data_IF_339481691009
#
_entry.id   IF_339481691009
#
_cell.length_a   1.000
_cell.length_b   1.000
_cell.length_c   1.000
_cell.angle_alpha   90.00
_cell.angle_beta   90.00
_cell.angle_gamma   90.00
#
_symmetry.space_group_name_H-M   'P 1'
#
loop_
_entity.id
_entity.type
_entity.pdbx_description
1 polymer ?
#
# COMPACT_ATOMS: atom_id res chain seq x y z
N UNK A 1 -13.73 9.25 49.40
CA UNK A 1 -12.85 10.07 49.34
C UNK A 1 -11.76 9.25 49.90
N UNK A 2 -10.60 8.33 49.62
CA UNK A 2 -9.51 7.83 50.43
C UNK A 2 -8.42 8.52 49.19
N UNK A 3 -7.44 8.69 49.67
CA UNK A 3 -5.97 9.11 49.01
C UNK A 3 -5.36 7.81 49.30
N UNK A 4 -4.68 6.97 48.60
CA UNK A 4 -3.04 6.69 48.90
C UNK A 4 -2.16 6.65 48.11
N UNK A 5 -1.38 7.59 48.25
CA UNK A 5 -0.01 7.77 47.43
C UNK A 5 0.87 7.19 47.98
N UNK A 6 2.19 7.41 46.86
CA UNK A 6 3.15 6.24 47.07
C UNK A 6 3.43 5.28 47.07
N UNK A 7 4.93 4.57 46.20
CA UNK A 7 6.12 4.75 45.56
C UNK A 7 7.04 3.45 45.81
N UNK A 8 7.32 3.58 44.14
CA UNK A 8 8.00 2.18 43.94
C UNK A 8 8.85 3.02 42.53
N UNK A 9 9.79 3.60 43.16
CA UNK A 9 10.84 4.38 42.41
C UNK A 9 12.40 2.80 42.80
N UNK A 10 13.49 2.71 41.95
CA UNK A 10 14.79 1.81 41.71
C UNK A 10 14.80 0.47 41.96
N UNK A 11 16.43 0.26 41.11
CA UNK A 11 16.67 -0.87 40.54
C UNK A 11 16.78 -1.62 39.42
N UNK A 12 17.16 -1.84 38.62
CA UNK A 12 18.65 -2.45 38.10
C UNK A 12 19.22 -1.30 37.16
N UNK A 13 20.53 -0.69 36.96
CA UNK A 13 21.31 -0.41 36.02
C UNK A 13 22.43 -1.69 36.28
N UNK A 14 22.72 -1.62 35.04
CA UNK A 14 24.59 -2.37 34.59
C UNK A 14 23.72 -3.84 33.44
N UNK A 15 25.26 -3.94 33.11
CA UNK A 15 25.81 -4.66 32.25
C UNK A 15 25.46 -5.08 31.42
N UNK A 16 25.69 -4.80 30.19
CA UNK A 16 26.46 -5.44 29.20
C UNK A 16 27.79 -5.18 28.42
N UNK A 17 28.69 -5.53 28.22
CA UNK A 17 29.94 -5.79 27.97
C UNK A 17 30.30 -5.32 26.94
N UNK A 18 31.24 -4.63 26.36
CA UNK A 18 31.77 -4.16 25.05
C UNK A 18 32.13 -5.59 24.47
N UNK A 19 31.92 -5.69 23.22
CA UNK A 19 32.87 -6.66 22.40
C UNK A 19 33.14 -6.07 21.43
N UNK A 20 34.40 -5.49 21.57
CA UNK A 20 35.20 -5.12 20.35
C UNK A 20 35.44 -5.94 19.06
N UNK A 21 35.02 -6.23 18.23
CA UNK A 21 34.96 -7.11 16.97
C UNK A 21 35.58 -6.29 15.87
N UNK A 22 37.16 -6.35 15.60
CA UNK A 22 38.44 -5.91 15.35
C UNK A 22 37.69 -6.79 13.58
N UNK A 23 37.18 -5.87 12.82
CA UNK A 23 36.59 -6.11 11.06
C UNK A 23 38.00 -5.64 10.29
N UNK A 24 38.82 -6.93 10.13
CA UNK A 24 40.27 -6.51 8.82
C UNK A 24 39.70 -6.18 7.87
N UNK A 25 39.73 -4.60 7.27
CA UNK A 25 39.62 -4.20 5.77
C UNK A 25 40.37 -5.40 4.75
N UNK A 26 39.41 -6.19 3.88
CA UNK A 26 40.12 -7.03 2.95
C UNK A 26 39.50 -6.32 1.88
N UNK A 27 40.69 -5.54 0.97
CA UNK A 27 40.09 -4.47 -0.05
C UNK A 27 40.55 -5.42 -1.08
N UNK A 28 39.69 -5.86 -1.96
CA UNK A 28 39.67 -6.84 -2.89
C UNK A 28 38.78 -5.52 -4.19
N UNK A 29 40.72 -5.35 -4.87
CA UNK A 29 40.40 -4.71 -6.49
C UNK A 29 39.97 -5.68 -7.51
N UNK A 30 38.88 -6.13 -7.84
CA UNK A 30 37.93 -7.18 -8.64
C UNK A 30 37.96 -5.62 -10.09
N UNK A 31 38.21 -5.96 -10.89
CA UNK A 31 38.11 -5.57 -12.04
C UNK A 31 37.09 -6.30 -12.88
N UNK A 32 36.53 -5.16 -13.54
CA UNK A 32 36.03 -4.85 -14.90
C UNK A 32 35.35 -6.72 -15.61
N UNK A 33 33.68 -6.79 -15.54
CA UNK A 33 33.73 -7.35 -17.35
C UNK A 33 31.87 -6.84 -17.31
N UNK A 34 31.95 -6.14 -18.51
CA UNK A 34 30.68 -5.92 -18.85
C UNK A 34 29.77 -6.85 -19.34
N UNK A 35 28.77 -7.86 -19.49
CA UNK A 35 28.10 -8.24 -20.34
C UNK A 35 27.31 -7.58 -21.56
N UNK A 36 27.61 -7.78 -22.48
CA UNK A 36 27.41 -7.73 -23.63
C UNK A 36 25.81 -7.96 -24.18
N UNK A 37 25.10 -7.08 -24.62
CA UNK A 37 23.81 -6.81 -25.09
C UNK A 37 23.08 -8.68 -24.74
N UNK A 38 21.73 -7.90 -24.51
CA UNK A 38 20.66 -8.87 -25.28
C UNK A 38 19.30 -7.87 -25.81
N UNK A 39 19.46 -7.94 -27.57
CA UNK A 39 18.10 -7.55 -27.95
C UNK A 39 16.39 -7.84 -27.19
N UNK A 40 15.94 -7.13 -27.44
CA UNK A 40 14.80 -7.04 -27.12
C UNK A 40 13.87 -7.60 -28.37
N UNK A 41 12.89 -8.88 -27.75
CA UNK A 41 12.21 -9.76 -28.51
C UNK A 41 10.38 -9.75 -28.24
N UNK A 42 9.96 -9.06 -28.67
CA UNK A 42 8.37 -9.79 -29.00
C UNK A 42 7.36 -8.69 -28.38
N UNK A 43 6.66 -7.51 -28.96
CA UNK A 43 5.74 -6.70 -29.18
C UNK A 43 4.79 -7.79 -29.49
N UNK A 44 3.30 -8.67 -28.66
CA UNK A 44 2.64 -8.92 -29.21
C UNK A 44 1.61 -8.12 -29.15
N UNK A 45 0.81 -7.47 -29.87
CA UNK A 45 -0.39 -6.83 -30.53
C UNK A 45 -1.49 -7.70 -30.31
N UNK A 46 -2.80 -7.46 -29.90
CA UNK A 46 -3.89 -8.21 -30.64
C UNK A 46 -5.08 -9.14 -29.71
N UNK A 47 -5.85 -8.62 -29.30
CA UNK A 47 -6.87 -9.66 -28.58
C UNK A 47 -8.40 -8.74 -28.70
N UNK A 48 -8.99 -8.13 -29.69
CA UNK A 48 -10.15 -7.48 -30.03
C UNK A 48 -11.45 -8.55 -30.12
N UNK A 49 -12.36 -8.49 -29.40
CA UNK A 49 -13.13 -9.02 -29.15
C UNK A 49 -14.09 -8.39 -28.65
N UNK A 50 -14.73 -7.71 -29.30
CA UNK A 50 -16.09 -6.79 -28.14
C UNK A 50 -17.60 -7.62 -29.07
N UNK A 51 -17.76 -8.83 -28.80
CA UNK A 51 -19.05 -9.16 -29.23
C UNK A 51 -20.21 -9.15 -28.54
N UNK A 52 -21.24 -8.34 -30.05
CA UNK A 52 -22.68 -8.00 -30.08
C UNK A 52 -23.31 -9.09 -29.87
N UNK A 53 -24.63 -8.67 -29.09
CA UNK A 53 -25.74 -9.13 -30.02
C UNK A 53 -26.83 -7.71 -30.33
N UNK A 54 -27.59 -7.80 -31.22
CA UNK A 54 -28.96 -6.85 -31.08
C UNK A 54 -29.79 -7.37 -30.69
N UNK A 55 -30.62 -7.48 -29.65
CA UNK A 55 -31.83 -7.45 -29.25
C UNK A 55 -33.19 -6.64 -29.70
N UNK A 56 -34.05 -6.92 -30.46
CA UNK A 56 -35.07 -6.35 -30.89
C UNK A 56 -36.27 -6.80 -29.95
N UNK A 57 -37.33 -5.26 -29.80
CA UNK A 57 -38.10 -5.53 -29.89
C UNK A 57 -38.73 -6.03 -28.14
N UNK A 58 -39.09 -5.08 -27.10
CA UNK A 58 -39.91 -5.63 -26.07
C UNK A 58 -41.04 -4.16 -26.26
N UNK A 59 -42.14 -4.76 -25.30
CA UNK A 59 -43.20 -3.56 -25.45
C UNK A 59 -43.05 -2.49 -24.00
N UNK A 60 -43.55 -1.19 -24.64
CA UNK A 60 -43.06 -0.36 -23.91
C UNK A 60 -44.27 -0.21 -22.35
N UNK A 61 -44.68 -0.60 -21.11
CA UNK A 61 -45.22 -0.56 -20.54
C UNK A 61 -44.89 0.95 -19.33
N UNK A 62 -45.38 2.06 -19.90
CA UNK A 62 -45.34 2.83 -18.78
C UNK A 62 -45.90 2.88 -17.53
N UNK A 63 -44.90 2.04 -16.58
CA UNK A 63 -44.90 2.51 -15.29
C UNK A 63 -45.26 3.50 -14.62
N UNK A 64 -45.86 4.88 -14.20
CA UNK A 64 -45.52 6.13 -13.54
C UNK A 64 -44.80 5.62 -12.09
N UNK A 65 -43.71 5.20 -11.98
CA UNK A 65 -42.84 5.36 -10.96
C UNK A 65 -42.61 6.99 -10.02
N UNK A 66 -42.97 6.93 -8.99
CA UNK A 66 -43.30 7.92 -7.74
C UNK A 66 -41.60 8.07 -7.85
N UNK A 67 -41.22 9.04 -8.04
CA UNK A 67 -39.73 9.22 -7.64
C UNK A 67 -39.73 9.32 -5.94
N UNK A 68 -39.48 8.89 -5.07
CA UNK A 68 -38.38 8.82 -3.86
C UNK A 68 -37.32 9.36 -4.25
N UNK A 69 -37.44 10.82 -3.78
CA UNK A 69 -35.89 11.43 -3.73
C UNK A 69 -34.88 11.02 -2.49
N UNK A 70 -34.24 9.93 -2.91
CA UNK A 70 -33.13 9.72 -2.28
C UNK A 70 -31.93 10.67 -1.76
N UNK A 71 -32.06 11.27 -0.38
CA UNK A 71 -31.04 12.13 0.29
C UNK A 71 -30.08 11.77 -0.40
N UNK A 72 -29.05 12.92 -0.81
CA UNK A 72 -27.56 12.52 -0.94
C UNK A 72 -26.87 11.56 0.18
N UNK A 73 -26.68 10.71 -0.27
CA UNK A 73 -25.83 9.62 0.92
C UNK A 73 -24.24 9.95 0.75
N UNK A 74 -24.40 11.48 1.95
CA UNK A 74 -23.32 12.08 2.48
C UNK A 74 -21.94 10.74 3.00
N UNK A 75 -21.11 11.03 1.83
CA UNK A 75 -19.95 9.88 2.07
C UNK A 75 -18.99 10.85 3.29
N UNK A 76 -19.51 10.49 4.59
CA UNK A 76 -18.76 11.03 5.25
C UNK A 76 -17.24 10.91 5.45
N UNK A 77 -16.41 10.93 4.68
CA UNK A 77 -15.21 10.56 5.04
C UNK A 77 -14.37 12.12 5.73
N UNK A 78 -14.87 12.44 6.81
CA UNK A 78 -14.82 13.61 8.02
C UNK A 78 -13.68 13.54 7.86
N UNK A 79 -12.78 13.56 7.41
CA UNK A 79 -10.85 13.87 8.08
C UNK A 79 -10.07 12.92 7.70
N UNK A 80 -9.42 13.16 6.63
CA UNK A 80 -8.18 11.53 6.34
C UNK A 80 -7.67 11.77 6.96
N UNK A 81 -7.34 10.16 7.60
CA UNK A 81 -5.62 10.31 8.26
C UNK A 81 -4.70 10.68 7.19
N UNK A 82 -3.26 11.18 8.29
CA UNK A 82 -2.48 11.90 7.70
C UNK A 82 -1.43 11.23 6.03
N UNK A 83 -1.45 9.80 6.44
CA UNK A 83 -1.19 8.79 5.27
C UNK A 83 -2.02 8.71 3.70
N UNK A 84 -3.38 9.23 3.97
CA UNK A 84 -4.02 9.63 3.35
C UNK A 84 -3.37 10.67 2.06
N UNK A 85 -3.44 10.17 0.73
CA UNK A 85 -3.03 11.10 -0.70
C UNK A 85 -2.02 10.38 -1.52
N UNK A 86 -1.17 11.09 -2.40
CA UNK A 86 -0.37 10.71 -3.48
C UNK A 86 1.24 10.84 -2.78
N UNK A 87 1.78 9.68 -2.46
CA UNK A 87 3.68 9.58 -2.23
C UNK A 87 4.43 9.59 -3.10
N UNK A 88 5.74 10.39 -2.78
CA UNK A 88 6.96 10.03 -4.05
C UNK A 88 8.03 9.06 -3.07
N UNK A 89 8.77 8.44 -3.42
CA UNK A 89 10.05 8.18 -2.28
C UNK A 89 10.63 9.07 -2.42
N UNK A 90 11.44 9.01 -1.41
CA UNK A 90 12.89 10.41 -1.15
C UNK A 90 13.50 9.91 -1.63
N UNK A 91 13.73 8.58 -1.99
CA UNK A 91 15.15 8.57 -3.06
C UNK A 91 14.84 8.55 -4.35
N UNK A 92 15.32 9.05 -5.44
CA UNK A 92 15.06 9.72 -6.56
C UNK A 92 15.51 8.19 -7.39
N UNK A 93 16.80 7.90 -6.92
CA UNK A 93 17.30 6.82 -7.68
C UNK A 93 17.01 5.10 -7.22
N UNK A 94 15.81 5.44 -6.52
CA UNK A 94 15.07 4.12 -6.32
C UNK A 94 15.18 2.98 -7.12
N UNK A 95 15.20 1.53 -6.66
CA UNK A 95 15.03 0.27 -7.62
C UNK A 95 13.93 -0.50 -7.51
N UNK A 96 12.97 0.28 -6.27
CA UNK A 96 12.09 -0.66 -6.12
C UNK A 96 10.65 0.44 -6.60
N UNK A 97 10.01 0.62 -5.04
CA UNK A 97 8.84 1.25 -5.33
C UNK A 97 9.41 2.97 -5.63
N UNK A 98 8.57 3.03 -6.68
CA UNK A 98 8.32 4.87 -6.64
C UNK A 98 7.64 6.00 -6.09
N UNK A 99 6.15 5.38 -6.33
CA UNK A 99 5.39 6.17 -5.53
C UNK A 99 4.14 5.31 -4.89
N UNK A 100 3.15 6.12 -4.64
CA UNK A 100 2.51 5.05 -3.61
C UNK A 100 0.96 6.21 -3.56
N UNK A 101 -0.29 5.44 -3.54
CA UNK A 101 -1.37 6.22 -3.98
C UNK A 101 -2.05 5.69 -2.69
N UNK A 102 -2.43 6.27 -1.47
CA UNK A 102 -3.00 5.86 -0.47
C UNK A 102 -4.66 6.15 -0.05
N UNK A 103 -5.70 5.59 -0.18
CA UNK A 103 -7.02 5.89 -0.04
C UNK A 103 -8.03 5.47 1.32
N UNK A 104 -8.49 6.05 1.84
CA UNK A 104 -9.04 5.47 2.70
C UNK A 104 -10.87 5.95 2.42
N UNK A 105 -11.55 5.42 3.71
CA UNK A 105 -12.63 5.20 3.27
C UNK A 105 -13.61 5.51 2.37
N UNK A 106 -13.56 4.10 1.88
CA UNK A 106 -14.68 3.38 0.76
C UNK A 106 -16.29 3.18 1.64
N UNK A 107 -16.27 3.82 3.09
CA UNK A 107 -16.95 3.20 3.66
C UNK A 107 -18.44 3.99 3.38
N UNK A 108 -19.93 3.12 3.06
CA UNK A 108 -21.32 3.58 2.83
C UNK A 108 -21.59 3.64 3.80
N UNK A 109 -22.43 4.94 4.25
CA UNK A 109 -23.15 5.39 5.72
C UNK A 109 -24.42 5.23 5.22
N UNK A 110 -25.24 4.26 6.20
CA UNK A 110 -26.85 4.91 5.95
C UNK A 110 -26.94 5.19 6.96
N UNK A 111 -28.06 7.00 6.85
CA UNK A 111 -28.92 7.01 7.96
C UNK A 111 -30.46 7.41 7.68
N UNK A 112 -31.06 6.68 9.29
CA UNK A 112 -32.14 6.43 9.67
C UNK A 112 -32.98 7.84 10.74
N UNK A 113 -33.01 8.59 9.99
CA UNK A 113 -33.51 9.67 10.66
C UNK A 113 -31.82 10.74 11.40
N UNK A 114 -31.82 10.95 12.77
CA UNK A 114 -30.26 11.80 12.87
C UNK A 114 -29.61 10.16 12.96
N UNK A 115 -29.66 9.21 13.07
CA UNK A 115 -29.01 8.33 13.16
C UNK A 115 -28.04 7.67 12.26
N UNK A 116 -26.73 7.56 12.01
CA UNK A 116 -26.01 7.08 11.04
C UNK A 116 -25.42 5.84 11.33
N UNK A 117 -25.45 4.59 10.42
CA UNK A 117 -24.77 3.59 11.00
C UNK A 117 -23.64 3.18 9.32
N UNK A 118 -22.62 3.07 9.71
CA UNK A 118 -21.62 2.85 8.62
C UNK A 118 -21.47 1.01 8.22
N UNK A 119 -22.68 0.81 7.19
CA UNK A 119 -23.16 -0.44 6.37
C UNK A 119 -21.99 -1.10 6.04
N UNK A 120 -21.08 -0.41 5.39
CA UNK A 120 -20.00 -1.30 4.51
C UNK A 120 -18.35 -0.32 5.10
N UNK A 121 -17.40 -0.76 5.55
CA UNK A 121 -16.42 0.11 5.57
C UNK A 121 -15.18 -0.85 4.41
N UNK A 122 -14.63 -0.32 3.58
CA UNK A 122 -13.75 -0.96 2.86
C UNK A 122 -12.41 -0.97 3.56
N UNK A 123 -12.44 -0.19 3.82
CA UNK A 123 -10.68 -0.05 4.85
C UNK A 123 -9.70 0.99 4.06
N UNK A 124 -8.93 0.80 4.08
CA UNK A 124 -7.87 1.62 2.94
C UNK A 124 -7.51 0.53 2.13
N UNK A 125 -7.79 1.49 0.55
CA UNK A 125 -6.45 0.91 -0.47
C UNK A 125 -5.16 1.48 -0.91
N UNK A 126 -4.57 0.91 -1.32
CA UNK A 126 -3.16 1.32 -1.84
C UNK A 126 -3.05 1.08 -3.35
N UNK A 127 -2.42 2.03 -4.52
CA UNK A 127 -1.65 1.99 -5.61
C UNK A 127 -0.25 2.14 -5.28
N UNK A 128 0.64 1.17 -5.81
CA UNK A 128 1.82 1.31 -5.55
C UNK A 128 2.44 1.02 -7.43
N UNK A 129 3.76 1.80 -7.46
CA UNK A 129 4.63 2.06 -8.72
C UNK A 129 5.61 1.78 -8.61
N UNK A 130 6.04 0.64 -9.65
CA UNK A 130 7.87 0.13 -9.52
C UNK A 130 8.22 0.81 -10.47
N UNK A 131 9.75 0.92 -10.20
CA UNK A 131 11.15 1.63 -10.91
C UNK A 131 10.98 0.84 -12.55
N UNK A 132 10.12 0.93 -13.10
CA UNK A 132 10.35 0.11 -14.95
C UNK A 132 10.99 1.28 -15.65
N UNK A 133 11.38 0.54 -16.87
CA UNK A 133 11.73 1.75 -17.78
C UNK A 133 11.13 1.06 -19.32
N UNK A 134 10.54 2.31 -19.96
CA UNK A 134 11.09 3.55 -19.28
C UNK A 134 9.90 4.46 -18.47
N UNK A 135 8.78 3.82 -18.40
CA UNK A 135 7.64 4.46 -17.63
C UNK A 135 7.82 2.90 -16.23
N UNK A 136 7.37 3.94 -15.17
CA UNK A 136 6.63 3.35 -13.58
C UNK A 136 6.11 2.16 -13.97
N UNK A 137 5.43 1.02 -13.62
CA UNK A 137 4.94 -0.04 -13.77
C UNK A 137 3.66 0.44 -11.99
N UNK A 138 2.67 0.45 -13.18
CA UNK A 138 1.64 0.59 -12.00
C UNK A 138 1.36 -0.87 -11.52
N UNK A 139 1.14 -0.93 -10.20
CA UNK A 139 0.52 -2.59 -9.70
C UNK A 139 -0.92 -2.55 -9.30
N UNK A 140 -1.50 -1.69 -9.52
CA UNK A 140 -3.14 -1.81 -9.47
C UNK A 140 -3.22 -1.04 -8.03
N UNK A 141 -4.33 -1.11 -7.71
CA UNK A 141 -4.94 -0.86 -6.25
C UNK A 141 -5.18 -2.19 -6.20
N UNK A 142 -4.59 -2.30 -4.42
CA UNK A 142 -4.74 -3.40 -3.90
C UNK A 142 -6.42 -3.60 -3.01
N UNK A 143 -6.69 -4.64 -2.80
CA UNK A 143 -7.93 -4.28 -2.03
C UNK A 143 -8.36 -3.72 -1.05
N UNK A 144 -9.27 -3.29 -0.30
CA UNK A 144 -9.64 -2.41 0.65
C UNK A 144 -9.02 -3.77 2.06
N UNK A 145 -8.15 -3.04 3.06
CA UNK A 145 -8.26 -3.80 4.28
C UNK A 145 -8.40 -2.83 5.41
N UNK A 146 -8.96 -3.09 6.57
CA UNK A 146 -8.91 -2.21 7.88
C UNK A 146 -7.73 -2.11 8.13
N UNK A 147 -7.09 -1.19 8.91
CA UNK A 147 -5.74 -0.79 9.62
C UNK A 147 -5.21 -2.13 10.52
N UNK A 148 -4.38 -1.97 10.76
CA UNK A 148 -4.01 -3.23 12.39
C UNK A 148 -3.85 -2.58 13.38
N UNK A 149 -4.12 -3.41 14.27
CA UNK A 149 -3.62 -2.57 15.92
C UNK A 149 -2.20 -1.84 15.72
N UNK A 150 -1.31 -2.42 14.77
CA UNK A 150 0.14 -1.55 15.05
C UNK A 150 0.14 -0.36 14.34
N UNK A 151 -1.42 -0.04 13.86
CA UNK A 151 -1.43 1.63 13.11
C UNK A 151 -1.08 1.42 11.76
N UNK A 152 -0.71 -0.14 11.44
CA UNK A 152 -0.26 -0.04 10.23
C UNK A 152 -1.38 -0.39 8.72
N UNK A 153 -0.76 -0.10 7.33
CA UNK A 153 -2.26 0.04 6.77
C UNK A 153 -1.40 -1.30 5.81
N UNK A 154 -2.35 -2.73 5.80
CA UNK A 154 -1.91 -3.59 5.12
C UNK A 154 -2.41 -3.45 3.67
N UNK A 155 -1.42 -4.17 2.48
CA UNK A 155 -1.96 -4.41 1.54
C UNK A 155 -1.35 -5.67 0.58
N UNK A 156 -1.54 -6.20 0.02
CA UNK A 156 -0.97 -7.44 -0.86
C UNK A 156 -1.40 -7.75 -2.66
N UNK A 157 -0.52 -7.65 -3.29
CA UNK A 157 0.14 -8.29 -4.53
C UNK A 157 0.30 -9.39 -5.20
N UNK A 158 -0.64 -9.92 -6.03
CA UNK A 158 -0.08 -11.31 -6.48
C UNK A 158 0.14 -10.82 -7.76
N UNK A 159 1.04 -11.21 -8.56
CA UNK A 159 1.93 -10.70 -9.90
C UNK A 159 2.39 -11.73 -10.79
N UNK A 160 1.97 -13.03 -9.77
CA UNK A 160 2.39 -14.27 -10.67
C UNK A 160 3.37 -14.83 -10.66
N UNK A 161 4.30 -14.13 -10.51
CA UNK A 161 5.93 -14.55 -9.91
C UNK A 161 6.90 -14.59 -8.66
N UNK A 162 5.91 -13.44 -7.81
CA UNK A 162 6.25 -13.06 -6.62
C UNK A 162 4.27 -12.42 -5.80
N UNK A 163 4.45 -12.93 -4.83
CA UNK A 163 3.07 -12.63 -3.80
C UNK A 163 4.25 -11.23 -2.97
N UNK A 164 3.76 -10.22 -2.76
CA UNK A 164 3.70 -8.87 -2.09
C UNK A 164 3.05 -8.73 -1.59
N UNK A 165 3.76 -8.86 0.57
CA UNK A 165 2.44 -7.99 1.47
C UNK A 165 3.23 -6.48 1.90
N UNK A 166 2.58 -6.00 1.79
CA UNK A 166 2.99 -4.22 1.91
C UNK A 166 2.13 -3.84 3.26
N UNK A 167 3.32 -2.99 4.09
CA UNK A 167 2.59 -2.34 5.27
C UNK A 167 3.24 -0.62 5.16
N UNK A 168 2.12 0.06 4.96
CA UNK A 168 2.60 1.32 5.24
C UNK A 168 2.02 2.21 6.50
N UNK A 169 2.72 3.11 7.16
CA UNK A 169 2.54 3.94 8.02
C UNK A 169 3.19 5.23 8.18
N UNK A 170 2.81 6.14 8.69
CA UNK A 170 4.03 7.05 8.72
C UNK A 170 5.18 6.78 9.80
N UNK A 171 6.50 7.59 9.18
CA UNK A 171 7.30 6.97 9.69
C UNK A 171 7.77 7.57 11.38
N UNK A 172 7.96 6.38 12.11
CA UNK A 172 7.97 7.06 13.73
C UNK A 172 9.57 7.68 13.73
N UNK A 173 10.65 7.11 12.62
CA UNK A 173 12.53 8.07 13.18
C UNK A 173 11.85 9.29 12.02
N UNK A 174 11.22 9.38 11.04
CA UNK A 174 11.30 10.24 9.82
C UNK A 174 9.89 11.73 9.73
N UNK A 175 9.65 12.04 10.58
CA UNK A 175 8.60 12.79 10.85
C UNK A 175 8.11 13.46 9.53
N UNK A 176 6.77 12.75 9.10
CA UNK A 176 6.00 13.30 7.93
C UNK A 176 6.21 12.76 6.90
N UNK A 177 7.03 11.72 6.73
CA UNK A 177 7.05 10.75 5.70
C UNK A 177 6.75 9.84 5.60
N UNK A 178 6.06 8.81 4.99
CA UNK A 178 5.38 7.68 4.88
C UNK A 178 6.61 7.02 4.90
N UNK A 179 6.38 5.45 5.68
CA UNK A 179 7.10 4.66 5.50
C UNK A 179 6.51 3.41 4.98
N UNK A 180 7.04 2.57 4.18
CA UNK A 180 6.61 0.86 3.66
C UNK A 180 7.41 0.41 3.50
N UNK A 181 7.05 -0.86 4.54
CA UNK A 181 7.77 -2.17 4.02
C UNK A 181 7.13 -2.99 3.42
N UNK A 182 8.00 -3.57 2.15
CA UNK A 182 7.45 -4.85 1.19
C UNK A 182 8.45 -5.49 1.97
N UNK A 183 7.46 -7.08 2.10
CA UNK A 183 7.74 -8.56 1.90
C UNK A 183 7.85 -9.32 0.66
N UNK A 184 8.56 -9.63 0.06
CA UNK A 184 9.09 -10.11 -1.14
C UNK A 184 8.60 -11.90 -1.17
N UNK A 185 7.52 -12.69 -1.54
CA UNK A 185 8.09 -13.88 -1.35
C UNK A 185 7.74 -14.42 -2.98
N UNK A 186 8.71 -15.15 -3.48
CA UNK A 186 9.12 -15.53 -4.77
C UNK A 186 8.31 -17.13 -5.27
N UNK A 187 7.77 -17.09 -5.87
CA UNK A 187 7.23 -18.13 -6.43
C UNK A 187 8.55 -19.69 -6.72
N UNK A 188 9.52 -18.93 -7.34
CA UNK A 188 10.53 -19.76 -7.66
C UNK A 188 11.41 -19.64 -6.40
N UNK A 189 11.84 -21.38 -5.97
CA UNK A 189 12.16 -21.55 -5.06
C UNK A 189 13.93 -21.17 -5.23
N UNK A 190 14.29 -21.20 -6.45
CA UNK A 190 16.08 -20.33 -7.03
C UNK A 190 15.77 -19.20 -6.24
N UNK A 191 14.96 -18.45 -6.04
CA UNK A 191 15.32 -17.05 -5.85
C UNK A 191 14.81 -16.75 -4.02
N UNK A 192 16.01 -16.34 -3.44
CA UNK A 192 15.64 -15.81 -1.92
C UNK A 192 14.49 -15.19 -2.20
N UNK A 193 13.82 -14.78 -1.01
CA UNK A 193 12.62 -14.38 -0.81
C UNK A 193 13.53 -12.78 -0.01
N UNK A 194 12.66 -11.86 -0.03
CA UNK A 194 13.85 -10.49 0.35
C UNK A 194 12.27 -9.41 1.45
N UNK A 195 13.22 -8.61 2.25
CA UNK A 195 12.66 -7.29 2.29
C UNK A 195 13.09 -6.18 1.99
N UNK A 196 12.36 -5.72 1.64
CA UNK A 196 12.56 -3.93 1.52
C UNK A 196 11.90 -2.57 2.24
N UNK A 197 12.37 -1.70 2.55
CA UNK A 197 12.00 -0.67 3.30
C UNK A 197 11.82 0.90 2.81
N UNK A 198 11.59 1.77 2.71
CA UNK A 198 11.37 2.89 2.00
C UNK A 198 10.62 3.68 2.58
N UNK A 199 11.01 5.48 2.33
CA UNK A 199 10.43 6.30 2.93
C UNK A 199 9.97 7.52 1.37
N UNK A 200 8.75 7.70 1.89
CA UNK A 200 8.24 8.47 0.97
C UNK A 200 7.51 9.91 0.86
N UNK A 201 8.18 10.97 0.85
CA UNK A 201 7.86 12.32 0.51
C UNK A 201 6.07 12.66 -0.18
N UNK A 202 5.23 13.62 0.58
CA UNK A 202 3.98 13.92 0.21
C UNK A 202 4.26 14.79 -1.23
N UNK A 203 3.70 14.28 -2.42
CA UNK A 203 4.02 14.87 -3.66
C UNK A 203 2.57 15.99 -3.98
#
# INVERSE_FOLDING_TARGET
MSIRKHAGRRALAAAFAALAVTLALAVSTGASAAPAGFAPAGSAQAGSAQERPPFAGAPRLSAAATALAVGPSARLCGGHAIEFGNWVNADPATRGITRAHLRDCQSVTTCSGDICTIVHDAGWAMRLFGACSPTDCDWGWSAGRLRLASGQIPASYDQGFARRQVWAAMSAYRPGQLWIAIRTDFVDPARPDYESQNWFVRS
#
